data_IF_357241994870
#
_entry.id   IF_357241994870
#
_cell.length_a   1.000
_cell.length_b   1.000
_cell.length_c   1.000
_cell.angle_alpha   90.00
_cell.angle_beta   90.00
_cell.angle_gamma   90.00
#
_symmetry.space_group_name_H-M   'P 1'
#
loop_
_entity.id
_entity.type
_entity.pdbx_description
1 polymer ?
#
# COMPACT_ATOMS: atom_id res chain seq x y z
N UNK A 1 -7.95 -21.53 -92.62
CA UNK A 1 -8.64 -22.19 -91.60
C UNK A 1 -9.36 -22.18 -91.04
N UNK A 2 -10.94 -22.77 -90.74
CA UNK A 2 -12.17 -22.19 -90.76
C UNK A 2 -11.95 -21.32 -89.22
N UNK A 3 -11.91 -19.52 -89.46
CA UNK A 3 -11.72 -18.64 -88.84
C UNK A 3 -11.95 -19.42 -87.00
N UNK A 4 -13.41 -19.74 -87.41
CA UNK A 4 -13.86 -19.73 -85.79
C UNK A 4 -12.99 -21.13 -84.80
N UNK A 5 -12.49 -22.28 -85.16
CA UNK A 5 -12.55 -23.00 -84.76
C UNK A 5 -11.30 -23.21 -83.79
N UNK A 6 -9.99 -22.97 -84.82
CA UNK A 6 -8.81 -21.99 -83.79
C UNK A 6 -8.74 -21.30 -82.25
N UNK A 7 -9.90 -19.93 -83.19
CA UNK A 7 -9.85 -19.02 -82.21
C UNK A 7 -10.74 -19.83 -81.27
N UNK A 8 -11.56 -20.51 -80.98
CA UNK A 8 -12.44 -21.14 -80.04
C UNK A 8 -11.21 -21.92 -78.93
N UNK A 9 -10.39 -22.81 -79.38
CA UNK A 9 -9.59 -23.59 -78.37
C UNK A 9 -8.71 -22.57 -77.70
N UNK A 10 -8.03 -21.36 -78.51
CA UNK A 10 -7.35 -20.71 -77.97
C UNK A 10 -7.69 -19.43 -76.95
N UNK A 11 -9.08 -19.17 -77.26
CA UNK A 11 -9.87 -18.54 -76.50
C UNK A 11 -10.73 -19.54 -74.74
N UNK A 12 -10.57 -20.79 -75.03
CA UNK A 12 -10.98 -21.75 -74.29
C UNK A 12 -9.74 -21.66 -73.40
N UNK A 13 -8.27 -22.17 -73.99
CA UNK A 13 -7.23 -21.78 -72.70
C UNK A 13 -6.67 -20.92 -72.67
N UNK A 14 -7.02 -20.05 -72.87
CA UNK A 14 -7.01 -18.37 -72.90
C UNK A 14 -7.84 -17.47 -71.47
N UNK A 15 -9.28 -18.19 -71.64
CA UNK A 15 -10.11 -18.08 -70.66
C UNK A 15 -10.02 -18.80 -69.23
N UNK A 16 -9.43 -20.52 -69.76
CA UNK A 16 -8.72 -21.03 -68.62
C UNK A 16 -7.67 -20.77 -67.52
N UNK A 17 -6.57 -19.90 -68.11
CA UNK A 17 -5.55 -18.99 -68.07
C UNK A 17 -5.47 -17.90 -67.39
N UNK A 18 -7.14 -17.02 -68.11
CA UNK A 18 -6.93 -15.68 -67.59
C UNK A 18 -8.03 -15.78 -66.48
N UNK A 19 -8.91 -16.66 -65.88
CA UNK A 19 -9.49 -17.21 -64.64
C UNK A 19 -8.50 -17.56 -63.22
N UNK A 20 -7.25 -18.02 -63.54
CA UNK A 20 -6.03 -19.18 -63.10
C UNK A 20 -4.76 -18.24 -62.96
N UNK A 21 -4.85 -16.51 -62.93
CA UNK A 21 -3.82 -16.04 -62.95
C UNK A 21 -3.31 -15.27 -61.91
N UNK A 22 -2.81 -15.67 -61.08
CA UNK A 22 -2.65 -14.81 -59.33
C UNK A 22 -3.92 -15.16 -58.49
N UNK A 23 -3.68 -15.72 -57.68
CA UNK A 23 -4.10 -15.93 -56.47
C UNK A 23 -3.13 -15.06 -56.13
N UNK A 24 -3.40 -13.21 -55.53
CA UNK A 24 -3.09 -12.69 -54.78
C UNK A 24 -4.09 -12.44 -53.91
N UNK A 25 -3.98 -13.02 -52.73
CA UNK A 25 -4.89 -12.43 -51.38
C UNK A 25 -3.93 -11.83 -51.13
N UNK A 26 -4.40 -10.51 -51.24
CA UNK A 26 -3.82 -9.38 -50.19
C UNK A 26 -4.22 -9.28 -49.38
N UNK A 27 -3.48 -10.21 -48.23
CA UNK A 27 -3.86 -9.84 -46.59
C UNK A 27 -2.53 -9.18 -46.23
N UNK A 28 -3.41 -7.89 -46.04
CA UNK A 28 -2.09 -6.96 -45.11
C UNK A 28 -2.67 -7.28 -43.79
N UNK A 29 -2.87 -8.42 -43.34
CA UNK A 29 -2.81 -8.22 -41.46
C UNK A 29 -1.49 -7.52 -41.06
N UNK A 30 -1.50 -6.74 -40.88
CA UNK A 30 -0.31 -6.18 -40.00
C UNK A 30 -0.21 -6.36 -38.61
N UNK A 31 0.28 -7.77 -38.21
CA UNK A 31 0.60 -7.71 -37.00
C UNK A 31 1.48 -6.89 -36.76
N UNK A 32 1.14 -6.09 -35.55
CA UNK A 32 1.77 -5.94 -34.72
C UNK A 32 2.11 -5.57 -33.47
N UNK A 33 3.26 -6.31 -33.34
CA UNK A 33 3.54 -6.60 -31.50
C UNK A 33 3.89 -5.51 -30.88
N UNK A 34 3.69 -5.21 -29.75
CA UNK A 34 4.01 -4.01 -28.75
C UNK A 34 4.44 -4.75 -27.68
N UNK A 35 5.37 -4.78 -27.04
CA UNK A 35 5.68 -4.61 -25.37
C UNK A 35 5.88 -3.75 -24.73
N UNK A 36 4.88 -3.83 -23.43
CA UNK A 36 5.62 -2.48 -22.39
C UNK A 36 6.40 -2.79 -21.37
N UNK A 37 7.26 -2.55 -21.24
CA UNK A 37 7.97 -2.97 -19.67
C UNK A 37 7.92 -1.17 -18.69
N UNK A 38 7.43 -2.09 -17.28
CA UNK A 38 7.85 -0.80 -16.30
C UNK A 38 8.52 -1.36 -15.44
N UNK A 39 9.48 -0.46 -13.84
CA UNK A 39 9.92 -0.71 -13.26
C UNK A 39 9.29 -0.66 -12.10
N UNK A 40 9.05 -1.83 -10.92
CA UNK A 40 8.43 -1.22 -10.10
C UNK A 40 9.32 -0.40 -9.07
N UNK A 41 8.35 -0.31 -8.48
CA UNK A 41 9.12 0.91 -7.37
C UNK A 41 10.50 0.55 -6.19
N UNK A 42 11.31 0.71 -5.68
CA UNK A 42 12.69 1.03 -5.62
C UNK A 42 12.96 0.99 -4.03
N UNK A 43 11.69 1.51 -3.29
CA UNK A 43 12.03 2.20 -2.24
C UNK A 43 10.35 2.53 -1.65
N UNK A 44 10.52 1.59 -0.17
CA UNK A 44 9.37 1.73 0.84
C UNK A 44 9.91 2.77 1.83
N UNK A 45 8.65 4.13 2.31
CA UNK A 45 9.08 4.56 3.02
C UNK A 45 8.58 3.95 4.31
N UNK A 46 9.15 4.71 5.45
CA UNK A 46 8.65 4.03 6.92
C UNK A 46 7.04 4.27 7.03
N UNK A 47 5.68 3.91 7.39
CA UNK A 47 4.83 4.47 7.99
C UNK A 47 5.14 5.21 9.24
N UNK A 48 4.21 6.37 9.11
CA UNK A 48 4.42 7.29 10.27
C UNK A 48 3.32 7.27 11.48
N UNK A 49 3.56 7.13 12.49
CA UNK A 49 2.89 6.29 13.47
C UNK A 49 2.40 7.71 14.53
N UNK A 50 1.21 7.97 14.95
CA UNK A 50 0.60 9.24 15.54
C UNK A 50 0.54 8.60 17.14
N UNK A 51 0.44 9.08 17.96
CA UNK A 51 -0.31 8.28 19.28
C UNK A 51 -0.49 10.18 19.99
N UNK A 52 -2.30 9.78 20.35
CA UNK A 52 -2.53 10.59 21.55
C UNK A 52 -3.15 10.50 22.70
N UNK A 53 -3.20 11.11 23.91
CA UNK A 53 -4.42 10.73 24.73
C UNK A 53 -4.54 11.88 25.69
N UNK A 54 -5.57 12.34 26.38
CA UNK A 54 -6.03 13.20 27.30
C UNK A 54 -4.38 13.41 28.40
N UNK A 55 -4.32 14.26 28.73
CA UNK A 55 -3.64 14.86 29.22
C UNK A 55 -4.07 14.96 30.87
N UNK A 56 -3.53 15.46 31.84
CA UNK A 56 -3.42 15.48 33.82
C UNK A 56 -3.49 13.79 34.06
N UNK A 57 -3.08 12.92 33.30
CA UNK A 57 -2.78 11.26 34.46
C UNK A 57 -2.19 11.83 35.90
N UNK A 58 -2.79 11.14 36.37
CA UNK A 58 -2.59 11.28 37.74
C UNK A 58 -2.71 9.44 38.51
N UNK A 59 -1.50 9.82 39.49
CA UNK A 59 -1.81 8.04 40.01
C UNK A 59 -3.07 7.06 40.19
N UNK A 60 -2.91 6.04 39.99
CA UNK A 60 -4.25 5.04 39.80
C UNK A 60 -4.94 5.40 38.87
N UNK A 61 -4.83 6.37 38.11
CA UNK A 61 -5.54 6.30 36.73
C UNK A 61 -5.34 6.09 35.61
N UNK A 62 -6.18 5.74 34.62
CA UNK A 62 -5.68 5.31 33.22
C UNK A 62 -6.22 6.37 32.28
N UNK A 63 -5.96 6.25 31.01
CA UNK A 63 -6.18 7.18 30.02
C UNK A 63 -6.03 6.42 28.98
N UNK A 64 -7.20 6.31 28.02
CA UNK A 64 -7.38 5.70 26.91
C UNK A 64 -6.61 6.73 25.72
N UNK A 65 -5.25 5.69 24.89
CA UNK A 65 -4.57 6.15 23.79
C UNK A 65 -5.14 5.79 22.43
N UNK A 66 -5.29 6.70 21.74
CA UNK A 66 -5.94 6.90 20.35
C UNK A 66 -4.68 6.81 19.35
N UNK A 67 -4.39 5.74 18.42
CA UNK A 67 -3.50 4.99 17.69
C UNK A 67 -4.21 5.91 15.99
N UNK A 68 -2.43 6.69 15.41
CA UNK A 68 -3.41 6.65 13.73
C UNK A 68 -2.21 6.63 12.80
N UNK A 69 -2.51 6.36 11.65
CA UNK A 69 -0.91 6.27 10.78
C UNK A 69 -1.17 7.04 9.58
N UNK A 70 -0.09 7.27 8.93
CA UNK A 70 0.14 7.49 7.83
C UNK A 70 0.66 6.27 7.04
N UNK A 71 0.75 6.22 5.51
CA UNK A 71 1.40 5.30 5.13
C UNK A 71 2.01 6.13 3.90
N UNK A 72 3.02 6.96 3.54
CA UNK A 72 3.71 7.49 2.39
C UNK A 72 3.84 6.70 0.86
N UNK A 73 3.61 5.44 1.23
CA UNK A 73 3.76 5.12 0.01
C UNK A 73 2.73 4.92 -1.15
N UNK A 74 3.24 4.43 -1.84
CA UNK A 74 1.91 4.45 -3.16
C UNK A 74 1.60 2.88 -3.37
N UNK A 75 1.77 1.99 -2.50
CA UNK A 75 1.35 0.79 -2.31
C UNK A 75 0.61 0.48 -0.83
N UNK A 76 -0.27 -0.46 -0.67
CA UNK A 76 -1.07 -0.78 0.49
C UNK A 76 0.46 -1.08 1.74
N UNK A 77 -0.26 -0.96 2.73
CA UNK A 77 0.99 -1.72 3.32
C UNK A 77 0.05 -2.24 4.05
N UNK A 78 0.64 -3.39 5.24
CA UNK A 78 0.13 -3.90 6.10
C UNK A 78 0.87 -3.36 7.50
N UNK A 79 0.15 -3.22 8.77
CA UNK A 79 0.83 -2.28 9.80
C UNK A 79 -0.06 -3.12 10.75
N UNK A 80 0.99 -3.46 12.05
CA UNK A 80 0.67 -4.10 13.17
C UNK A 80 1.50 -3.31 14.26
N UNK A 81 0.95 -2.65 15.35
CA UNK A 81 1.71 -1.82 16.44
C UNK A 81 1.55 -2.88 17.33
N UNK A 82 3.24 -2.24 17.71
CA UNK A 82 3.74 -3.47 18.75
C UNK A 82 4.61 -2.03 19.79
N UNK A 83 5.20 -2.70 20.78
CA UNK A 83 6.11 -2.11 21.57
C UNK A 83 6.06 -0.79 21.89
N UNK A 84 4.74 -0.73 22.70
CA UNK A 84 4.60 0.54 23.63
C UNK A 84 5.82 0.99 24.91
N UNK A 85 6.38 1.91 24.43
CA UNK A 85 7.09 2.52 24.89
C UNK A 85 6.54 3.77 25.58
N UNK A 86 6.70 3.99 27.21
CA UNK A 86 6.31 4.93 27.92
C UNK A 86 7.81 5.98 28.42
N UNK A 87 7.91 7.48 28.04
CA UNK A 87 9.24 8.23 28.56
C UNK A 87 8.35 9.05 29.36
N UNK A 88 9.63 9.86 30.79
CA UNK A 88 9.15 10.94 31.23
C UNK A 88 9.78 12.16 31.47
N UNK A 89 9.26 13.18 31.65
CA UNK A 89 10.67 13.97 31.89
C UNK A 89 11.00 14.12 33.05
N UNK A 90 12.25 14.80 33.24
CA UNK A 90 12.59 14.74 34.22
C UNK A 90 12.83 13.96 35.06
N UNK A 91 12.47 14.01 36.78
CA UNK A 91 12.88 13.08 37.65
C UNK A 91 11.62 11.99 38.09
N UNK A 92 10.62 12.22 37.08
CA UNK A 92 9.54 11.26 37.17
C UNK A 92 9.83 9.76 36.48
N UNK A 93 9.56 8.96 37.74
CA UNK A 93 10.17 7.45 36.89
C UNK A 93 9.22 7.18 36.44
N UNK A 94 9.40 6.55 34.50
CA UNK A 94 8.95 6.37 33.56
C UNK A 94 8.52 4.74 34.21
N UNK A 95 9.14 4.10 34.87
CA UNK A 95 8.30 2.81 35.36
C UNK A 95 7.11 2.62 36.01
N UNK A 96 6.48 3.95 36.55
CA UNK A 96 5.36 3.78 37.32
C UNK A 96 4.38 4.02 36.13
N UNK A 97 4.70 3.89 34.34
CA UNK A 97 3.48 4.02 33.57
C UNK A 97 3.69 2.58 32.75
N UNK A 98 2.61 1.90 32.53
CA UNK A 98 2.33 0.97 31.91
C UNK A 98 1.39 1.69 30.36
N UNK A 99 1.88 1.06 29.35
CA UNK A 99 1.45 1.65 27.87
C UNK A 99 0.82 0.20 26.79
N UNK A 100 -0.14 0.09 26.30
CA UNK A 100 -0.69 -0.76 25.68
C UNK A 100 -0.91 -0.03 24.27
N UNK A 101 -1.14 -0.77 23.03
CA UNK A 101 -1.08 -0.57 21.51
C UNK A 101 -1.86 -1.66 21.69
N UNK A 102 -2.97 -1.50 20.52
CA UNK A 102 -4.00 -2.44 19.64
C UNK A 102 -3.57 -3.58 19.61
N UNK A 103 -4.39 -4.47 19.39
CA UNK A 103 -4.01 -5.79 18.64
C UNK A 103 -4.15 -5.93 17.07
N UNK A 104 -3.45 -6.43 16.20
CA UNK A 104 -4.13 -7.06 14.77
C UNK A 104 -3.15 -6.06 13.89
N UNK A 105 -4.03 -6.49 12.57
CA UNK A 105 -2.59 -6.32 11.76
C UNK A 105 -3.93 -5.04 10.85
N UNK A 106 -3.52 -3.77 10.44
CA UNK A 106 -4.28 -3.24 9.47
C UNK A 106 -3.76 -2.80 8.30
N UNK A 107 -4.39 -2.98 7.07
CA UNK A 107 -4.13 -2.64 5.76
C UNK A 107 -3.86 -1.23 5.54
N UNK A 108 -3.29 -0.32 5.56
CA UNK A 108 -3.09 1.17 4.91
C UNK A 108 -3.07 1.20 3.71
N UNK A 109 -4.03 1.76 2.93
CA UNK A 109 -3.80 2.38 1.81
C UNK A 109 -2.67 3.30 1.01
N UNK A 110 -2.35 2.73 -0.20
CA UNK A 110 -1.29 3.92 -0.71
C UNK A 110 -1.45 5.60 -0.64
N UNK A 111 -0.65 6.32 0.21
CA UNK A 111 -0.89 7.54 0.09
C UNK A 111 -1.82 7.91 1.02
N UNK A 112 -2.18 6.85 2.25
CA UNK A 112 -3.78 7.25 3.33
C UNK A 112 -3.28 7.71 4.67
N UNK A 113 -3.55 9.02 5.25
CA UNK A 113 -3.40 9.51 6.27
C UNK A 113 -4.64 9.69 6.94
N UNK A 114 -3.93 9.74 8.30
CA UNK A 114 -4.86 9.67 9.42
C UNK A 114 -5.80 8.03 9.92
N UNK A 115 -5.56 7.14 9.26
CA UNK A 115 -5.98 6.03 9.61
C UNK A 115 -5.90 5.85 11.03
N UNK A 116 -6.88 5.66 11.55
CA UNK A 116 -7.30 4.45 12.44
C UNK A 116 -6.62 3.35 13.03
N UNK A 117 -5.46 3.29 13.95
CA UNK A 117 -5.14 1.82 14.48
C UNK A 117 -5.91 1.29 15.34
N UNK A 118 -6.72 2.15 16.37
CA UNK A 118 -7.67 2.07 17.47
C UNK A 118 -6.96 2.41 18.62
N UNK A 119 -6.94 1.62 19.61
CA UNK A 119 -7.05 2.24 20.82
C UNK A 119 -6.04 1.31 21.76
N UNK A 120 -5.19 1.95 22.59
CA UNK A 120 -4.44 1.08 23.75
C UNK A 120 -4.71 1.94 25.34
N UNK A 121 -4.42 1.74 25.94
CA UNK A 121 -4.44 2.26 27.52
C UNK A 121 -3.09 2.89 27.80
N UNK A 122 -2.93 3.89 28.63
CA UNK A 122 -1.42 4.23 29.63
C UNK A 122 -2.61 4.36 31.12
N UNK A 123 -1.72 3.39 31.57
CA UNK A 123 -1.88 3.53 33.36
C UNK A 123 -0.87 3.92 33.98
N UNK A 124 -0.92 4.96 34.92
CA UNK A 124 -0.29 5.18 36.15
C UNK A 124 -0.34 4.57 37.38
N UNK A 125 0.90 3.72 37.55
CA UNK A 125 0.33 2.93 39.46
C UNK A 125 0.63 3.55 40.08
N UNK A 126 -0.44 3.34 41.13
CA UNK A 126 -0.49 4.16 42.37
C UNK A 126 0.66 3.76 43.27
N UNK A 127 1.71 3.97 43.61
CA UNK A 127 2.73 3.35 44.47
C UNK A 127 2.94 3.89 45.75
N UNK A 128 3.37 2.99 46.96
CA UNK A 128 3.75 3.12 47.78
C UNK A 128 4.81 4.55 48.24
N UNK A 129 5.68 4.65 47.09
CA UNK A 129 6.84 5.38 46.94
C UNK A 129 6.33 6.92 46.30
N UNK A 130 6.83 8.04 46.93
CA UNK A 130 6.69 9.55 46.40
C UNK A 130 6.84 9.87 45.11
N UNK A 131 5.63 9.84 44.47
CA UNK A 131 5.33 10.03 43.40
C UNK A 131 5.05 11.56 42.67
N UNK A 132 5.72 12.72 43.34
CA UNK A 132 5.10 13.85 43.05
C UNK A 132 6.46 14.65 42.40
N UNK A 133 7.47 14.09 42.02
CA UNK A 133 8.38 14.26 40.60
C UNK A 133 7.95 13.83 39.45
N UNK A 134 6.36 13.56 39.58
CA UNK A 134 5.71 13.32 38.00
C UNK A 134 4.71 15.05 38.19
N UNK A 135 4.58 15.66 38.96
CA UNK A 135 3.79 16.61 39.03
C UNK A 135 4.29 17.76 38.07
N UNK A 136 3.64 17.76 36.79
CA UNK A 136 3.74 18.70 35.54
C UNK A 136 4.90 17.96 34.90
N UNK A 137 5.52 16.87 34.65
CA UNK A 137 5.93 15.98 34.18
C UNK A 137 5.47 15.83 32.85
N UNK A 138 6.14 15.55 31.49
CA UNK A 138 5.96 15.27 30.29
C UNK A 138 6.06 13.58 30.16
N UNK A 139 4.54 13.30 30.25
CA UNK A 139 4.62 12.05 29.46
C UNK A 139 4.31 11.70 28.34
N UNK A 140 5.39 10.90 27.26
CA UNK A 140 5.33 10.49 26.00
C UNK A 140 5.07 9.01 25.93
N UNK A 141 4.26 8.68 24.94
CA UNK A 141 4.17 7.72 24.65
C UNK A 141 4.48 7.28 23.01
N UNK A 142 5.54 6.31 22.88
CA UNK A 142 6.01 6.07 21.44
C UNK A 142 5.98 4.56 21.02
N UNK A 143 4.98 4.14 19.89
CA UNK A 143 4.64 3.05 19.77
C UNK A 143 5.59 2.45 18.44
N UNK A 144 5.96 1.07 18.10
CA UNK A 144 6.31 0.58 16.82
C UNK A 144 5.67 0.01 16.07
N UNK A 145 6.02 -0.30 14.96
CA UNK A 145 5.07 -1.00 13.75
C UNK A 145 5.95 -2.34 13.54
N UNK A 146 5.76 -3.34 13.19
CA UNK A 146 6.21 -4.43 12.37
C UNK A 146 7.22 -4.37 10.97
#
# INVERSE_FOLDING_TARGET
>A
MTKKNKIAAVAASAALVAVGGSAAYAYWSTTGSGSGQAKAATTTNAVVIHVAFDENITPGSSKTISYTADNPNSGSTPVTLTGAVVTASGSCDASWFAASVPTGTKTLAGNATNVDMGTGTLTFSDSTLNQDACKGATITVTASSN
#
